data_IF_772267066000
#
_entry.id   IF_772267066000
#
_cell.length_a   1.000
_cell.length_b   1.000
_cell.length_c   1.000
_cell.angle_alpha   90.00
_cell.angle_beta   90.00
_cell.angle_gamma   90.00
#
_symmetry.space_group_name_H-M   'P 1'
#
loop_
_entity.id
_entity.type
_entity.pdbx_description
1 polymer ?
#
# COMPACT_ATOMS: atom_id res chain seq x y z
N UNK A 1 -10.13 15.87 -5.34
CA UNK A 1 -10.78 15.53 -4.37
C UNK A 1 -9.86 14.42 -3.61
N UNK A 2 -9.83 15.46 -1.93
CA UNK A 2 -8.61 14.54 -0.75
C UNK A 2 -9.61 13.13 -0.79
N UNK A 3 -9.09 11.80 -0.58
CA UNK A 3 -9.43 10.82 -0.23
C UNK A 3 -8.72 10.98 1.64
N UNK A 4 -10.19 11.34 2.31
CA UNK A 4 -9.60 11.13 3.81
C UNK A 4 -10.47 9.78 4.15
N UNK A 5 -9.69 8.52 4.72
CA UNK A 5 -9.96 7.80 5.24
C UNK A 5 -8.52 6.23 4.73
N UNK A 6 -9.33 5.39 5.26
CA UNK A 6 -8.59 3.84 4.95
C UNK A 6 -9.28 3.08 3.98
N UNK A 7 -8.83 2.73 2.47
CA UNK A 7 -9.13 1.77 1.93
C UNK A 7 -8.81 0.37 1.67
N UNK A 8 -9.31 -0.33 0.87
CA UNK A 8 -8.78 -1.84 0.68
C UNK A 8 -8.46 -1.92 -0.75
N UNK A 9 -7.14 -1.89 -0.53
CA UNK A 9 -6.29 -2.62 -1.65
C UNK A 9 -5.49 -3.83 -1.90
N UNK A 10 -5.41 -4.17 -2.83
CA UNK A 10 -4.62 -5.59 -3.19
C UNK A 10 -3.08 -5.17 -3.85
N UNK A 11 -2.41 -6.40 -2.67
CA UNK A 11 -1.02 -5.97 -3.50
C UNK A 11 -0.77 -6.65 -5.15
N UNK A 12 -0.48 -6.25 -6.01
CA UNK A 12 -0.01 -6.45 -7.17
C UNK A 12 1.33 -6.83 -7.35
N UNK A 13 1.86 -6.73 -6.28
CA UNK A 13 3.63 -7.01 -7.01
C UNK A 13 4.49 -6.29 -5.37
N UNK A 14 5.49 -7.68 -5.20
CA UNK A 14 6.39 -7.40 -3.89
C UNK A 14 7.46 -7.18 -4.20
N UNK A 15 7.73 -6.73 -5.23
CA UNK A 15 9.53 -6.89 -5.99
C UNK A 15 10.11 -5.85 -5.44
N UNK A 16 10.38 -5.01 -4.85
CA UNK A 16 10.84 -3.52 -4.52
C UNK A 16 12.26 -3.37 -5.26
N UNK A 17 12.56 -2.97 -6.06
CA UNK A 17 14.09 -3.12 -6.62
C UNK A 17 14.88 -1.85 -6.30
N UNK A 18 14.39 -1.20 -5.25
CA UNK A 18 15.12 0.00 -4.30
C UNK A 18 15.44 -0.90 -2.67
N UNK A 19 14.93 -2.41 -2.46
CA UNK A 19 15.33 -2.86 -1.40
C UNK A 19 14.48 -1.72 0.06
N UNK A 20 13.33 -0.70 0.02
CA UNK A 20 13.31 -0.25 0.63
C UNK A 20 11.73 -0.79 1.33
N UNK A 21 11.17 -1.79 1.34
CA UNK A 21 10.43 -2.72 1.67
C UNK A 21 9.20 -2.11 1.33
N UNK A 22 8.98 -1.64 -0.28
CA UNK A 22 7.73 -1.30 -0.60
C UNK A 22 6.79 -1.83 -1.08
N UNK A 23 5.60 -1.93 -1.04
CA UNK A 23 4.69 -2.67 -2.40
C UNK A 23 3.85 -2.20 -3.08
N UNK A 24 3.68 -2.73 -4.42
CA UNK A 24 2.81 -2.28 -5.52
C UNK A 24 1.39 -2.64 -5.03
N UNK A 25 0.65 -1.50 -4.84
CA UNK A 25 -0.88 -1.66 -4.44
C UNK A 25 -1.58 -1.33 -5.54
N UNK A 26 -2.96 -1.89 -5.82
CA UNK A 26 -3.72 -1.61 -6.36
C UNK A 26 -5.30 -1.28 -5.93
N UNK A 27 -5.73 -0.26 -5.49
CA UNK A 27 -7.15 0.36 -4.72
C UNK A 27 -7.80 1.05 -5.54
N UNK A 28 -8.51 0.11 -6.54
CA UNK A 28 -10.06 0.44 -7.38
C UNK A 28 -10.60 1.45 -7.24
N UNK A 29 -11.55 1.39 -5.50
CA UNK A 29 -12.08 2.22 -5.28
C UNK A 29 -11.77 4.14 -5.29
N UNK A 30 -10.84 4.51 -5.34
CA UNK A 30 -9.89 5.52 -5.32
C UNK A 30 -9.48 5.85 -6.74
N UNK A 31 -9.52 4.43 -8.01
CA UNK A 31 -9.34 4.75 -9.22
C UNK A 31 -7.61 4.83 -9.25
N UNK A 32 -7.14 3.95 -8.03
CA UNK A 32 -5.74 4.23 -8.26
C UNK A 32 -5.02 2.56 -8.59
N UNK A 33 -4.70 2.29 -10.05
CA UNK A 33 -4.82 1.02 -10.65
C UNK A 33 -3.21 0.08 -9.96
N UNK A 34 -2.51 0.88 -9.70
CA UNK A 34 -1.38 0.48 -8.94
C UNK A 34 -0.26 1.59 -8.72
N UNK A 35 0.44 1.78 -7.50
CA UNK A 35 1.08 2.74 -7.19
C UNK A 35 1.96 1.79 -6.00
N UNK A 36 3.69 2.14 -5.62
CA UNK A 36 4.32 1.79 -4.67
C UNK A 36 4.11 2.37 -3.62
N UNK A 37 3.38 1.86 -2.88
CA UNK A 37 3.80 2.39 -0.78
C UNK A 37 4.47 1.98 -0.14
N UNK A 38 5.05 2.53 0.61
CA UNK A 38 5.76 2.37 1.95
C UNK A 38 4.82 1.44 2.71
N UNK A 39 5.11 0.67 3.25
CA UNK A 39 4.80 -0.44 4.30
C UNK A 39 4.69 0.51 6.06
N UNK A 40 4.09 0.80 6.42
CA UNK A 40 4.28 0.64 8.24
C UNK A 40 4.95 -0.89 8.46
N UNK A 41 5.97 -1.20 9.04
CA UNK A 41 6.27 -1.71 9.68
C UNK A 41 6.41 -1.58 11.08
N UNK A 42 6.03 -2.18 11.80
CA UNK A 42 5.72 -2.30 13.34
C UNK A 42 6.96 -3.21 14.05
N UNK A 43 7.56 -3.65 13.57
CA UNK A 43 8.76 -4.98 14.12
C UNK A 43 9.61 -4.91 13.20
N UNK A 44 11.11 -4.73 13.63
CA UNK A 44 12.27 -5.00 12.62
C UNK A 44 12.74 -6.02 11.60
N UNK A 45 11.67 -7.17 12.07
CA UNK A 45 11.43 -8.25 10.61
C UNK A 45 10.76 -7.59 10.11
N UNK A 46 11.17 -7.13 8.46
CA UNK A 46 9.92 -6.40 7.45
C UNK A 46 8.78 -7.60 7.19
N UNK A 47 7.31 -7.07 7.28
CA UNK A 47 6.19 -7.76 7.20
C UNK A 47 6.43 -8.26 5.42
N UNK A 48 6.32 -9.59 5.12
CA UNK A 48 6.33 -9.89 3.96
C UNK A 48 4.70 -10.24 3.59
N UNK A 49 4.46 -8.80 2.13
CA UNK A 49 3.31 -9.58 1.65
C UNK A 49 3.45 -10.59 0.18
N UNK A 50 2.41 -10.92 0.38
CA UNK A 50 2.19 -12.03 -0.66
C UNK A 50 1.38 -11.28 -1.96
N UNK A 51 1.93 -11.20 -3.05
CA UNK A 51 0.72 -11.22 -4.46
C UNK A 51 0.07 -11.50 -4.33
N UNK A 52 -1.52 -10.90 -4.38
CA UNK A 52 -3.28 -11.04 -3.94
C UNK A 52 -3.63 -11.03 -2.67
N UNK A 53 -2.39 -10.53 -1.78
CA UNK A 53 -3.35 -10.77 -0.48
C UNK A 53 -3.75 -8.95 -0.19
N UNK A 54 -4.76 -9.12 0.66
CA UNK A 54 -5.52 -7.45 0.54
C UNK A 54 -4.97 -6.91 1.92
N UNK A 55 -4.81 -5.75 1.65
CA UNK A 55 -4.11 -4.68 2.57
C UNK A 55 -4.53 -3.43 3.00
N UNK A 56 -4.64 -2.62 3.69
CA UNK A 56 -5.43 -1.52 4.12
C UNK A 56 -4.38 -0.38 3.44
N UNK A 57 -4.67 0.35 2.92
CA UNK A 57 -4.13 1.59 2.77
C UNK A 57 -4.57 2.85 3.17
N UNK A 58 -3.58 3.91 3.19
CA UNK A 58 -4.31 5.34 3.52
C UNK A 58 -3.54 6.44 2.61
N UNK A 59 -4.05 7.21 2.60
CA UNK A 59 -3.87 8.05 1.38
C UNK A 59 -2.85 9.43 2.30
N UNK A 60 -1.35 10.25 2.64
CA UNK A 60 -1.30 11.37 2.95
C UNK A 60 -1.95 12.20 2.33
N UNK A 61 -2.10 13.38 3.72
CA UNK A 61 -3.23 14.25 2.76
C UNK A 61 -4.19 14.14 2.20
N UNK A 62 -4.82 12.77 2.27
CA UNK A 62 -5.51 12.53 1.11
C UNK A 62 -5.28 12.52 -0.02
N UNK A 63 -4.08 12.42 -0.58
CA UNK A 63 -3.43 12.23 -1.91
C UNK A 63 -3.17 10.77 -2.47
N UNK A 64 -4.20 10.65 -3.57
CA UNK A 64 -3.82 8.86 -4.02
C UNK A 64 -2.13 8.80 -4.79
N UNK A 65 -1.82 10.13 -4.60
CA UNK A 65 -0.57 10.16 -5.04
C UNK A 65 0.61 9.33 -4.49
N UNK A 66 0.40 9.60 -3.07
CA UNK A 66 1.13 8.86 -1.26
C UNK A 66 0.33 8.02 -0.81
N UNK A 67 0.23 6.80 -1.27
CA UNK A 67 -0.40 5.68 -0.71
C UNK A 67 0.63 5.48 0.63
N UNK A 68 0.14 4.91 1.81
CA UNK A 68 0.61 4.20 2.69
C UNK A 68 -0.14 2.54 3.01
N UNK A 69 0.58 1.44 2.70
CA UNK A 69 0.17 0.54 3.58
C UNK A 69 0.14 0.30 4.82
N UNK A 70 -0.93 0.25 6.17
CA UNK A 70 -1.06 0.27 7.42
C UNK A 70 -0.72 -1.10 7.74
N UNK A 71 -1.38 -2.21 6.88
CA UNK A 71 -0.78 -3.67 7.19
C UNK A 71 -1.84 -4.19 6.31
N UNK A 72 -1.73 -6.05 6.56
CA UNK A 72 -2.54 -6.75 6.27
C UNK A 72 -3.95 -7.54 6.89
N UNK A 73 -4.98 -7.17 6.37
CA UNK A 73 -5.93 -8.20 6.79
C UNK A 73 -5.64 -9.47 6.98
#
# INVERSE_FOLDING_TARGET
>A
MAFGGVYRGTVTSKTDATGKGRVLVSVPSVGLSGSWAPVCNSSGNGVTYSVGCTVVVAFENGDPSFPIVLGRL
#
